data_IF_139605144981
#
_entry.id   IF_139605144981
#
_cell.length_a   1.000
_cell.length_b   1.000
_cell.length_c   1.000
_cell.angle_alpha   90.00
_cell.angle_beta   90.00
_cell.angle_gamma   90.00
#
_symmetry.space_group_name_H-M   'P 1'
#
loop_
_entity.id
_entity.type
_entity.pdbx_description
1 polymer ?
2 non-polymer ?
3 non-polymer ?
4 non-polymer ?
5 non-polymer ?
6 non-polymer ?
7 water ?
#
# COMPACT_ATOMS: atom_id res chain seq x y z
N UNK A 10 34.14 -2.72 -26.97
CA UNK A 10 34.37 -2.48 -25.54
C UNK A 10 35.05 -3.67 -24.87
N UNK A 11 34.80 -3.83 -23.57
CA UNK A 11 35.34 -4.92 -22.74
C UNK A 11 36.85 -4.86 -22.54
N UNK A 12 37.53 -3.98 -23.27
CA UNK A 12 38.97 -3.80 -23.18
C UNK A 12 39.72 -5.14 -23.28
N UNK A 13 40.06 -5.70 -22.13
CA UNK A 13 40.76 -6.98 -22.08
C UNK A 13 39.90 -8.04 -21.38
N UNK A 14 39.12 -8.80 -22.15
CA UNK A 14 38.30 -9.90 -21.61
C UNK A 14 39.15 -10.98 -20.92
N UNK A 15 38.51 -11.82 -20.11
CA UNK A 15 39.23 -12.81 -19.31
C UNK A 15 39.83 -13.95 -20.15
N UNK A 16 39.55 -13.94 -21.46
CA UNK A 16 40.03 -15.00 -22.32
C UNK A 16 40.27 -14.63 -23.79
N UNK A 17 39.22 -14.59 -24.60
CA UNK A 17 37.85 -14.83 -24.16
C UNK A 17 37.47 -16.31 -24.17
N UNK A 18 38.29 -17.15 -23.53
CA UNK A 18 38.07 -18.60 -23.55
C UNK A 18 37.11 -19.02 -22.43
N UNK A 19 37.28 -18.45 -21.24
CA UNK A 19 36.39 -18.77 -20.13
C UNK A 19 35.51 -17.57 -19.83
N UNK A 20 35.93 -16.41 -20.32
CA UNK A 20 35.11 -15.21 -20.22
C UNK A 20 33.76 -15.46 -20.85
N UNK A 21 33.79 -15.98 -22.08
CA UNK A 21 32.58 -16.31 -22.82
C UNK A 21 31.85 -17.50 -22.17
N UNK A 22 32.62 -18.34 -21.48
CA UNK A 22 32.08 -19.52 -20.83
C UNK A 22 31.14 -19.11 -19.71
N UNK A 23 31.62 -18.24 -18.82
CA UNK A 23 30.79 -17.77 -17.73
C UNK A 23 29.80 -16.72 -18.24
N UNK A 24 30.11 -16.07 -19.35
CA UNK A 24 29.22 -15.02 -19.84
C UNK A 24 27.89 -15.59 -20.27
N UNK A 25 27.91 -16.75 -20.93
CA UNK A 25 26.68 -17.36 -21.41
C UNK A 25 25.84 -17.94 -20.28
N UNK A 26 26.52 -18.34 -19.21
CA UNK A 26 25.83 -18.76 -17.99
C UNK A 26 25.12 -17.55 -17.38
N UNK A 27 25.89 -16.55 -17.01
CA UNK A 27 25.39 -15.31 -16.41
C UNK A 27 24.29 -14.65 -17.27
N UNK A 28 24.48 -14.64 -18.58
CA UNK A 28 23.59 -13.91 -19.47
C UNK A 28 22.30 -14.67 -19.76
N UNK A 29 22.21 -15.90 -19.28
CA UNK A 29 21.07 -16.75 -19.62
C UNK A 29 19.79 -16.33 -18.93
N UNK A 30 18.68 -16.80 -19.49
CA UNK A 30 17.38 -16.55 -18.89
C UNK A 30 17.26 -17.39 -17.62
N UNK A 31 17.83 -18.59 -17.65
CA UNK A 31 17.82 -19.45 -16.47
C UNK A 31 18.49 -18.77 -15.29
N UNK A 32 19.61 -18.10 -15.55
CA UNK A 32 20.38 -17.44 -14.52
C UNK A 32 19.52 -16.40 -13.81
N UNK A 33 18.82 -15.57 -14.57
CA UNK A 33 17.96 -14.55 -13.98
C UNK A 33 16.81 -15.21 -13.22
N UNK A 34 16.23 -16.25 -13.80
CA UNK A 34 15.09 -16.96 -13.21
C UNK A 34 15.43 -17.54 -11.83
N UNK A 35 16.50 -18.32 -11.79
CA UNK A 35 17.03 -18.89 -10.55
C UNK A 35 17.26 -17.85 -9.44
N UNK A 36 17.83 -16.70 -9.80
CA UNK A 36 18.10 -15.65 -8.85
C UNK A 36 16.81 -15.07 -8.30
N UNK A 37 15.87 -14.78 -9.20
CA UNK A 37 14.56 -14.24 -8.83
C UNK A 37 13.83 -15.21 -7.92
N UNK A 38 13.90 -16.48 -8.30
CA UNK A 38 13.36 -17.57 -7.51
C UNK A 38 13.91 -17.53 -6.07
N UNK A 39 15.22 -17.28 -5.93
CA UNK A 39 15.81 -17.14 -4.60
C UNK A 39 15.40 -15.84 -3.91
N UNK A 40 15.24 -14.75 -4.66
CA UNK A 40 14.75 -13.51 -4.04
C UNK A 40 13.41 -13.81 -3.35
N UNK A 41 12.46 -14.34 -4.12
CA UNK A 41 11.13 -14.64 -3.58
C UNK A 41 11.21 -15.66 -2.44
N UNK A 42 12.02 -16.69 -2.59
CA UNK A 42 12.23 -17.66 -1.52
C UNK A 42 12.76 -17.05 -0.23
N UNK A 43 13.69 -16.12 -0.36
CA UNK A 43 14.31 -15.48 0.79
C UNK A 43 13.36 -14.45 1.40
N UNK A 44 12.52 -13.85 0.57
CA UNK A 44 11.52 -12.91 1.03
C UNK A 44 10.48 -13.61 1.85
N UNK A 45 10.07 -14.80 1.39
CA UNK A 45 9.11 -15.61 2.14
C UNK A 45 9.73 -16.03 3.46
N UNK A 46 10.98 -16.46 3.40
CA UNK A 46 11.70 -16.97 4.55
C UNK A 46 11.94 -15.87 5.61
N UNK A 47 11.99 -14.63 5.15
CA UNK A 47 12.23 -13.50 6.02
C UNK A 47 10.97 -13.10 6.82
N UNK A 48 9.81 -13.23 6.18
CA UNK A 48 8.56 -13.04 6.88
C UNK A 48 8.34 -14.16 7.89
N UNK A 49 8.73 -15.37 7.54
CA UNK A 49 8.60 -16.50 8.43
C UNK A 49 9.47 -16.34 9.68
N UNK A 50 10.65 -15.72 9.52
CA UNK A 50 11.60 -15.53 10.62
C UNK A 50 11.11 -14.49 11.61
N UNK A 51 9.94 -13.94 11.33
CA UNK A 51 9.32 -12.91 12.14
C UNK A 51 8.55 -13.56 13.29
N UNK A 52 7.96 -14.72 13.01
CA UNK A 52 7.28 -15.51 14.02
C UNK A 52 8.25 -16.13 15.02
N UNK A 53 8.04 -15.90 16.31
CA UNK A 53 8.88 -16.52 17.33
C UNK A 53 8.58 -18.00 17.45
N UNK A 54 7.36 -18.40 17.07
CA UNK A 54 6.97 -19.81 17.07
C UNK A 54 7.66 -20.56 15.94
N UNK A 55 7.71 -19.97 14.77
CA UNK A 55 8.36 -20.65 13.67
C UNK A 55 9.83 -20.80 13.96
N UNK A 56 10.42 -19.80 14.58
CA UNK A 56 11.86 -19.82 14.82
C UNK A 56 12.25 -20.81 15.90
N UNK A 57 11.29 -21.21 16.73
CA UNK A 57 11.57 -22.22 17.74
C UNK A 57 11.47 -23.62 17.13
N UNK A 58 10.70 -23.72 16.05
CA UNK A 58 10.56 -24.99 15.34
C UNK A 58 11.61 -25.08 14.22
N UNK A 59 11.50 -24.20 13.24
CA UNK A 59 12.34 -24.29 12.05
C UNK A 59 13.43 -23.23 11.99
N UNK A 60 13.86 -22.76 13.15
CA UNK A 60 14.90 -21.74 13.24
C UNK A 60 16.19 -22.11 12.52
N UNK A 61 16.67 -23.33 12.76
CA UNK A 61 17.89 -23.83 12.14
C UNK A 61 17.77 -23.89 10.61
N UNK A 62 16.65 -24.41 10.11
CA UNK A 62 16.35 -24.46 8.69
C UNK A 62 16.57 -23.13 7.99
N UNK A 63 15.83 -22.14 8.43
CA UNK A 63 15.80 -20.82 7.80
C UNK A 63 17.13 -20.09 7.93
N UNK A 64 17.84 -20.36 9.02
CA UNK A 64 19.11 -19.69 9.26
C UNK A 64 20.18 -20.21 8.32
N UNK A 65 20.20 -21.52 8.11
CA UNK A 65 21.13 -22.11 7.17
C UNK A 65 20.69 -21.81 5.75
N UNK A 66 19.38 -21.83 5.52
CA UNK A 66 18.84 -21.45 4.23
C UNK A 66 19.30 -20.04 3.88
N UNK A 67 19.27 -19.16 4.88
CA UNK A 67 19.69 -17.77 4.70
C UNK A 67 21.15 -17.65 4.27
N UNK A 68 22.05 -18.29 5.01
CA UNK A 68 23.47 -18.18 4.71
C UNK A 68 23.78 -18.84 3.36
N UNK A 69 22.97 -19.81 2.96
CA UNK A 69 23.12 -20.47 1.67
C UNK A 69 22.77 -19.51 0.53
N UNK A 70 21.62 -18.84 0.66
CA UNK A 70 21.18 -17.88 -0.35
C UNK A 70 22.20 -16.77 -0.53
N UNK A 71 22.75 -16.29 0.59
CA UNK A 71 23.69 -15.18 0.60
C UNK A 71 25.01 -15.54 -0.07
N UNK A 72 25.37 -16.82 -0.02
CA UNK A 72 26.58 -17.30 -0.65
C UNK A 72 26.40 -17.32 -2.17
N UNK A 73 25.24 -17.82 -2.59
CA UNK A 73 24.86 -17.80 -3.99
C UNK A 73 24.83 -16.38 -4.55
N UNK A 74 24.26 -15.45 -3.78
CA UNK A 74 24.16 -14.05 -4.21
C UNK A 74 25.53 -13.39 -4.34
N UNK A 75 26.47 -13.80 -3.49
CA UNK A 75 27.81 -13.21 -3.55
C UNK A 75 28.54 -13.73 -4.77
N UNK A 76 28.44 -15.04 -5.00
CA UNK A 76 28.98 -15.65 -6.22
C UNK A 76 28.38 -15.00 -7.46
N UNK A 77 27.08 -14.72 -7.39
CA UNK A 77 26.37 -14.13 -8.51
C UNK A 77 26.96 -12.77 -8.84
N UNK A 78 27.08 -11.90 -7.85
CA UNK A 78 27.64 -10.57 -8.05
C UNK A 78 29.08 -10.69 -8.57
N UNK A 79 29.82 -11.68 -8.09
CA UNK A 79 31.19 -11.89 -8.54
C UNK A 79 31.23 -12.25 -10.03
N UNK A 80 30.39 -13.19 -10.42
CA UNK A 80 30.30 -13.61 -11.82
C UNK A 80 29.85 -12.46 -12.72
N UNK A 81 28.94 -11.64 -12.21
CA UNK A 81 28.43 -10.50 -12.97
C UNK A 81 29.49 -9.41 -13.17
N UNK A 82 30.40 -9.29 -12.21
CA UNK A 82 31.47 -8.31 -12.28
C UNK A 82 32.56 -8.77 -13.27
N UNK A 83 32.85 -10.06 -13.30
CA UNK A 83 33.81 -10.57 -14.28
C UNK A 83 33.29 -10.41 -15.70
N UNK A 84 32.00 -10.63 -15.90
CA UNK A 84 31.38 -10.45 -17.22
C UNK A 84 31.27 -8.98 -17.61
N UNK A 85 30.66 -8.16 -16.75
CA UNK A 85 30.39 -6.77 -17.10
C UNK A 85 31.56 -5.82 -16.85
N UNK A 86 32.58 -6.31 -16.14
CA UNK A 86 33.79 -5.56 -15.81
C UNK A 86 33.48 -4.15 -15.29
N UNK A 87 33.96 -3.14 -15.99
CA UNK A 87 33.78 -1.75 -15.59
C UNK A 87 32.32 -1.31 -15.69
N UNK A 88 31.60 -1.89 -16.64
CA UNK A 88 30.19 -1.55 -16.87
C UNK A 88 29.33 -1.81 -15.63
N UNK A 89 29.76 -2.78 -14.82
CA UNK A 89 29.02 -3.15 -13.61
C UNK A 89 28.91 -1.97 -12.66
N UNK A 90 30.05 -1.35 -12.37
CA UNK A 90 30.11 -0.28 -11.38
C UNK A 90 29.67 1.07 -11.95
N UNK A 91 29.00 1.03 -13.09
CA UNK A 91 28.45 2.21 -13.73
C UNK A 91 26.95 2.02 -13.87
N UNK A 92 26.48 0.86 -13.42
CA UNK A 92 25.08 0.49 -13.51
C UNK A 92 24.40 0.62 -12.14
N UNK A 93 23.43 1.55 -12.02
CA UNK A 93 22.81 1.85 -10.73
C UNK A 93 22.16 0.61 -10.08
N UNK A 94 21.54 -0.21 -10.92
CA UNK A 94 20.89 -1.44 -10.47
C UNK A 94 21.92 -2.44 -9.96
N UNK A 95 23.09 -2.47 -10.57
CA UNK A 95 24.10 -3.43 -10.17
C UNK A 95 24.75 -2.95 -8.90
N UNK A 96 24.94 -1.64 -8.82
CA UNK A 96 25.47 -1.01 -7.62
C UNK A 96 24.56 -1.28 -6.43
N UNK A 97 23.25 -1.10 -6.62
CA UNK A 97 22.30 -1.41 -5.56
C UNK A 97 22.43 -2.87 -5.14
N UNK A 98 22.50 -3.75 -6.13
CA UNK A 98 22.73 -5.18 -5.92
C UNK A 98 23.97 -5.42 -5.08
N UNK A 99 25.08 -4.82 -5.50
CA UNK A 99 26.33 -4.97 -4.80
C UNK A 99 26.21 -4.51 -3.32
N UNK A 100 25.74 -3.28 -3.11
CA UNK A 100 25.69 -2.73 -1.76
C UNK A 100 24.70 -3.46 -0.86
N UNK A 101 23.60 -3.92 -1.43
CA UNK A 101 22.60 -4.61 -0.63
C UNK A 101 23.04 -6.04 -0.29
N UNK A 102 23.95 -6.60 -1.10
CA UNK A 102 24.52 -7.91 -0.81
C UNK A 102 25.70 -7.78 0.16
N UNK A 103 26.48 -6.71 0.01
CA UNK A 103 27.60 -6.44 0.90
C UNK A 103 27.13 -6.22 2.34
N UNK A 104 26.09 -5.40 2.51
CA UNK A 104 25.39 -5.22 3.79
C UNK A 104 25.07 -6.55 4.44
N UNK A 105 24.62 -7.48 3.61
CA UNK A 105 24.13 -8.77 4.04
C UNK A 105 25.28 -9.71 4.40
N UNK A 106 26.50 -9.24 4.19
CA UNK A 106 27.69 -10.08 4.38
C UNK A 106 28.33 -9.86 5.74
N UNK A 107 27.98 -8.76 6.39
CA UNK A 107 28.51 -8.44 7.71
C UNK A 107 28.12 -9.52 8.72
N UNK A 108 29.11 -10.03 9.48
CA UNK A 108 29.01 -11.13 10.46
C UNK A 108 27.79 -11.10 11.37
N UNK A 109 27.43 -12.26 11.90
CA UNK A 109 26.22 -12.46 12.69
C UNK A 109 26.15 -11.54 13.91
N UNK A 110 27.32 -11.13 14.41
CA UNK A 110 27.39 -10.17 15.50
C UNK A 110 28.13 -8.91 15.06
N UNK A 111 28.88 -8.32 15.98
CA UNK A 111 29.67 -7.11 15.73
C UNK A 111 28.81 -5.89 15.42
N UNK A 112 29.38 -4.70 15.63
CA UNK A 112 28.68 -3.46 15.37
C UNK A 112 27.32 -3.39 16.04
N UNK A 113 26.31 -3.05 15.25
CA UNK A 113 24.93 -3.06 15.72
C UNK A 113 24.07 -4.01 14.89
N UNK A 114 22.85 -4.25 15.34
CA UNK A 114 21.94 -5.15 14.65
C UNK A 114 21.21 -4.42 13.53
N UNK A 115 21.53 -3.14 13.33
CA UNK A 115 20.97 -2.42 12.19
C UNK A 115 21.40 -3.08 10.90
N UNK A 116 22.62 -3.63 10.89
CA UNK A 116 23.13 -4.28 9.70
C UNK A 116 22.35 -5.55 9.41
N UNK A 117 21.91 -6.24 10.47
CA UNK A 117 21.04 -7.39 10.28
C UNK A 117 19.66 -6.96 9.76
N UNK A 118 19.16 -5.83 10.25
CA UNK A 118 17.84 -5.36 9.80
C UNK A 118 17.90 -4.84 8.37
N UNK A 119 18.98 -4.14 8.02
CA UNK A 119 19.17 -3.62 6.68
C UNK A 119 19.30 -4.78 5.68
N UNK A 120 19.57 -5.97 6.19
CA UNK A 120 19.68 -7.15 5.35
C UNK A 120 18.41 -7.40 4.57
N UNK A 121 17.28 -6.97 5.13
CA UNK A 121 15.99 -7.20 4.50
C UNK A 121 15.88 -6.36 3.23
N UNK A 122 16.73 -5.33 3.10
CA UNK A 122 16.71 -4.49 1.91
C UNK A 122 17.02 -5.29 0.66
N UNK A 123 17.65 -6.44 0.80
CA UNK A 123 17.99 -7.29 -0.34
C UNK A 123 16.74 -7.77 -1.10
N UNK A 124 15.58 -7.66 -0.46
CA UNK A 124 14.32 -8.04 -1.11
C UNK A 124 13.95 -7.06 -2.22
N UNK A 125 14.53 -5.87 -2.18
CA UNK A 125 14.34 -4.90 -3.25
C UNK A 125 15.08 -5.33 -4.51
N UNK A 126 15.83 -6.42 -4.43
CA UNK A 126 16.45 -6.99 -5.61
C UNK A 126 15.36 -7.60 -6.50
N UNK A 127 14.14 -7.67 -5.99
CA UNK A 127 13.03 -8.10 -6.82
C UNK A 127 12.80 -7.03 -7.88
N UNK A 128 12.88 -5.77 -7.46
CA UNK A 128 12.80 -4.63 -8.38
C UNK A 128 13.94 -4.64 -9.42
N UNK A 129 15.17 -4.86 -8.95
CA UNK A 129 16.34 -4.99 -9.82
C UNK A 129 16.19 -6.05 -10.92
N UNK A 130 15.84 -7.25 -10.50
CA UNK A 130 15.94 -8.43 -11.32
C UNK A 130 14.75 -8.58 -12.26
N UNK A 131 13.63 -7.97 -11.87
CA UNK A 131 12.44 -8.01 -12.68
C UNK A 131 12.31 -6.73 -13.46
N UNK A 132 12.27 -6.83 -14.80
CA UNK A 132 11.93 -5.65 -15.63
C UNK A 132 10.55 -5.15 -15.24
N UNK A 133 10.07 -4.07 -15.84
CA UNK A 133 8.74 -3.54 -15.51
C UNK A 133 8.70 -2.99 -14.10
N UNK A 134 9.30 -3.68 -13.15
CA UNK A 134 9.55 -3.10 -11.83
C UNK A 134 10.61 -2.02 -11.94
N UNK A 135 11.66 -2.29 -12.72
CA UNK A 135 12.67 -1.28 -13.04
C UNK A 135 11.99 -0.07 -13.66
N UNK A 136 11.15 -0.35 -14.65
CA UNK A 136 10.42 0.64 -15.41
C UNK A 136 9.62 1.59 -14.53
N UNK A 137 8.93 1.06 -13.51
CA UNK A 137 8.14 1.96 -12.67
C UNK A 137 9.04 2.72 -11.70
N UNK A 138 10.05 2.05 -11.17
CA UNK A 138 10.97 2.76 -10.30
C UNK A 138 11.67 3.84 -11.11
N UNK A 139 12.13 3.47 -12.33
CA UNK A 139 12.75 4.42 -13.25
C UNK A 139 11.85 5.61 -13.54
N UNK A 140 10.59 5.36 -13.85
CA UNK A 140 9.64 6.43 -14.11
C UNK A 140 9.51 7.35 -12.87
N UNK A 141 9.41 6.76 -11.68
CA UNK A 141 9.21 7.54 -10.46
C UNK A 141 10.40 8.43 -10.15
N UNK A 142 11.58 7.86 -10.32
CA UNK A 142 12.82 8.53 -10.02
C UNK A 142 13.15 9.70 -10.95
N UNK A 143 12.88 9.54 -12.24
CA UNK A 143 13.20 10.57 -13.23
C UNK A 143 12.38 11.84 -13.01
N UNK A 144 11.32 11.73 -12.22
CA UNK A 144 10.46 12.85 -11.90
C UNK A 144 11.15 13.78 -10.88
N UNK A 145 12.16 13.26 -10.20
CA UNK A 145 12.81 13.99 -9.12
C UNK A 145 13.71 15.19 -9.54
N UNK A 146 14.46 15.09 -10.65
CA UNK A 146 15.22 16.26 -11.12
C UNK A 146 14.45 17.59 -11.23
N UNK A 147 13.23 17.57 -11.79
CA UNK A 147 12.44 18.78 -11.92
C UNK A 147 11.76 19.17 -10.62
N UNK A 148 12.31 18.70 -9.50
CA UNK A 148 11.76 18.97 -8.18
C UNK A 148 12.82 19.54 -7.24
N UNK A 149 14.08 19.44 -7.64
CA UNK A 149 15.20 19.75 -6.76
C UNK A 149 15.23 21.21 -6.30
N UNK A 150 14.85 22.13 -7.19
CA UNK A 150 14.78 23.53 -6.81
C UNK A 150 13.74 23.82 -5.74
N UNK A 151 12.56 23.21 -5.88
CA UNK A 151 11.47 23.40 -4.93
C UNK A 151 11.85 22.73 -3.63
N UNK A 152 12.37 21.50 -3.70
CA UNK A 152 12.93 20.84 -2.54
C UNK A 152 13.97 21.71 -1.86
N UNK A 153 14.92 22.23 -2.64
CA UNK A 153 15.94 23.15 -2.13
C UNK A 153 15.30 24.34 -1.41
N UNK A 154 14.34 24.97 -2.08
CA UNK A 154 13.64 26.11 -1.49
C UNK A 154 12.97 25.73 -0.15
N UNK A 155 12.32 24.57 -0.14
CA UNK A 155 11.58 24.10 1.02
C UNK A 155 12.52 23.79 2.18
N UNK A 156 13.62 23.10 1.87
CA UNK A 156 14.65 22.85 2.85
C UNK A 156 15.20 24.14 3.48
N UNK A 157 15.50 25.16 2.65
CA UNK A 157 15.89 26.46 3.20
C UNK A 157 14.78 27.06 4.08
N UNK A 158 13.55 26.87 3.65
CA UNK A 158 12.42 27.45 4.34
C UNK A 158 12.26 26.81 5.71
N UNK A 159 12.34 25.48 5.77
CA UNK A 159 12.28 24.71 7.01
C UNK A 159 13.42 25.12 7.93
N UNK A 160 14.62 25.22 7.37
CA UNK A 160 15.80 25.64 8.13
C UNK A 160 15.61 27.00 8.82
N UNK A 161 15.06 27.97 8.09
CA UNK A 161 14.84 29.30 8.65
C UNK A 161 13.77 29.31 9.72
N UNK A 162 12.69 28.58 9.48
CA UNK A 162 11.60 28.54 10.48
C UNK A 162 11.95 27.66 11.69
N UNK A 163 12.78 26.64 11.49
CA UNK A 163 13.30 25.84 12.57
C UNK A 163 14.17 26.69 13.50
N UNK A 164 15.07 27.49 12.92
CA UNK A 164 15.84 28.40 13.75
C UNK A 164 14.93 29.36 14.52
N UNK A 165 13.98 29.99 13.85
CA UNK A 165 13.04 30.88 14.53
C UNK A 165 12.28 30.19 15.67
N UNK A 166 11.74 29.00 15.43
CA UNK A 166 10.92 28.33 16.43
C UNK A 166 11.77 27.87 17.63
N UNK A 167 13.01 27.48 17.36
CA UNK A 167 13.91 27.07 18.40
C UNK A 167 14.06 28.23 19.34
N UNK A 168 14.23 29.43 18.80
CA UNK A 168 14.50 30.54 19.69
C UNK A 168 13.24 31.26 20.21
N UNK A 169 12.08 30.98 19.63
CA UNK A 169 10.84 31.55 20.16
C UNK A 169 10.18 30.63 21.19
N UNK A 170 10.32 29.31 21.02
CA UNK A 170 9.55 28.35 21.82
C UNK A 170 10.36 27.31 22.56
N UNK A 171 11.68 27.24 22.30
CA UNK A 171 12.50 26.17 22.85
C UNK A 171 12.70 26.07 24.35
N UNK A 172 12.74 27.21 25.02
CA UNK A 172 12.90 27.30 26.46
C UNK A 172 11.64 26.81 27.21
N UNK A 173 10.46 27.17 26.73
CA UNK A 173 9.23 26.76 27.41
C UNK A 173 8.67 25.49 26.76
N UNK A 174 9.19 25.12 25.58
CA UNK A 174 8.82 23.83 25.00
C UNK A 174 9.97 23.00 24.51
N UNK A 175 10.80 22.54 25.44
CA UNK A 175 12.02 21.81 25.06
C UNK A 175 11.74 20.58 24.17
N UNK A 176 10.77 19.74 24.49
CA UNK A 176 10.57 18.53 23.68
C UNK A 176 10.28 18.85 22.21
N UNK A 177 9.42 19.85 21.96
CA UNK A 177 8.97 20.15 20.60
C UNK A 177 9.88 21.10 19.85
N UNK A 178 10.61 21.97 20.57
CA UNK A 178 11.39 23.04 19.93
C UNK A 178 12.69 23.37 20.60
N UNK A 179 13.16 22.50 21.49
CA UNK A 179 14.32 22.85 22.30
C UNK A 179 15.65 22.93 21.57
N UNK A 180 15.66 22.34 20.39
CA UNK A 180 16.88 22.03 19.68
C UNK A 180 16.52 22.16 18.20
N UNK A 181 17.44 22.62 17.36
CA UNK A 181 17.20 22.75 15.90
C UNK A 181 16.54 21.53 15.29
N UNK A 182 17.12 20.36 15.58
CA UNK A 182 16.54 19.11 15.11
C UNK A 182 15.14 18.84 15.62
N UNK A 183 14.90 19.19 16.88
CA UNK A 183 13.58 18.95 17.44
C UNK A 183 12.61 19.81 16.69
N UNK A 184 13.02 21.06 16.45
CA UNK A 184 12.21 21.98 15.69
C UNK A 184 11.94 21.51 14.25
N UNK A 185 12.96 20.94 13.61
CA UNK A 185 12.82 20.42 12.25
C UNK A 185 11.74 19.37 12.27
N UNK A 186 11.90 18.43 13.21
CA UNK A 186 10.96 17.33 13.39
C UNK A 186 9.53 17.85 13.57
N UNK A 187 9.36 18.80 14.48
CA UNK A 187 8.02 19.30 14.80
C UNK A 187 7.43 20.04 13.59
N UNK A 188 8.26 20.82 12.91
CA UNK A 188 7.78 21.53 11.75
C UNK A 188 7.34 20.56 10.64
N UNK A 189 8.05 19.43 10.53
CA UNK A 189 7.63 18.42 9.54
C UNK A 189 6.26 17.89 9.84
N UNK A 190 6.01 17.68 11.13
CA UNK A 190 4.74 17.15 11.63
C UNK A 190 3.59 18.11 11.34
N UNK A 191 3.83 19.39 11.63
CA UNK A 191 2.88 20.46 11.31
C UNK A 191 2.58 20.45 9.81
N UNK A 192 3.60 20.29 8.98
CA UNK A 192 3.38 20.19 7.54
C UNK A 192 2.48 19.02 7.13
N UNK A 193 2.63 17.86 7.79
CA UNK A 193 1.71 16.75 7.51
C UNK A 193 0.33 17.02 8.13
N UNK A 194 0.23 18.13 8.89
CA UNK A 194 -1.00 18.60 9.54
C UNK A 194 -1.44 17.69 10.70
N UNK A 195 -0.57 16.75 11.10
CA UNK A 195 -0.87 15.81 12.18
C UNK A 195 -0.89 16.49 13.55
N UNK A 196 -2.06 16.54 14.18
CA UNK A 196 -2.24 17.16 15.50
C UNK A 196 -1.64 18.54 15.62
N UNK A 197 -1.55 19.28 14.51
CA UNK A 197 -0.81 20.55 14.53
C UNK A 197 -1.47 21.52 15.49
N UNK A 198 -2.80 21.50 15.54
CA UNK A 198 -3.48 22.47 16.41
C UNK A 198 -3.71 21.99 17.84
N UNK A 199 -4.49 20.91 17.98
CA UNK A 199 -4.85 20.37 19.28
C UNK A 199 -3.60 19.93 20.03
N UNK A 200 -2.61 19.41 19.31
CA UNK A 200 -1.45 18.86 19.96
C UNK A 200 -0.24 19.77 20.08
N UNK A 201 -0.09 20.74 19.18
CA UNK A 201 1.08 21.58 19.26
C UNK A 201 0.73 23.07 19.46
N UNK A 202 -0.09 23.64 18.59
CA UNK A 202 -0.25 25.09 18.56
C UNK A 202 -1.20 25.61 19.63
N UNK A 203 -2.30 24.92 19.89
CA UNK A 203 -3.13 25.31 21.05
C UNK A 203 -2.34 25.25 22.38
N UNK A 204 -1.61 24.12 22.65
CA UNK A 204 -0.79 24.18 23.87
C UNK A 204 0.13 25.36 23.77
N UNK A 205 0.81 25.61 22.63
CA UNK A 205 1.66 26.83 22.51
C UNK A 205 0.90 28.16 22.70
N UNK A 206 -0.37 28.21 22.43
CA UNK A 206 -0.96 29.53 22.57
C UNK A 206 -1.30 29.88 24.06
N UNK A 207 -1.13 28.94 24.99
CA UNK A 207 -1.39 29.20 26.43
C UNK A 207 -0.35 30.15 27.12
N UNK A 208 0.88 30.16 26.61
CA UNK A 208 1.97 31.09 26.99
C UNK A 208 2.14 32.18 25.95
N UNK A 209 2.11 31.75 24.69
CA UNK A 209 2.36 32.63 23.55
C UNK A 209 1.12 32.78 22.68
N UNK A 210 0.20 33.67 23.06
CA UNK A 210 -1.08 33.82 22.35
C UNK A 210 -0.95 34.19 20.86
N UNK A 211 0.18 34.71 20.42
CA UNK A 211 0.33 35.03 19.00
C UNK A 211 1.08 33.95 18.23
N UNK A 212 1.25 32.76 18.82
CA UNK A 212 1.98 31.69 18.13
C UNK A 212 1.31 31.39 16.80
N UNK A 213 0.01 31.64 16.72
CA UNK A 213 -0.72 31.38 15.49
C UNK A 213 -0.14 32.23 14.34
N UNK A 214 0.46 33.36 14.66
CA UNK A 214 0.99 34.28 13.64
C UNK A 214 2.20 33.66 12.94
N UNK A 215 2.78 32.66 13.61
CA UNK A 215 3.92 31.91 13.10
C UNK A 215 3.45 30.65 12.35
N UNK A 216 2.60 29.83 12.95
CA UNK A 216 2.28 28.53 12.37
C UNK A 216 1.27 28.61 11.23
N UNK A 217 0.33 29.55 11.28
CA UNK A 217 -0.65 29.61 10.19
C UNK A 217 0.05 30.02 8.88
N UNK A 218 0.78 31.15 8.84
CA UNK A 218 1.48 31.43 7.57
C UNK A 218 2.46 30.35 7.16
N UNK A 219 3.10 29.68 8.13
CA UNK A 219 3.94 28.51 7.82
C UNK A 219 3.14 27.45 7.08
N UNK A 220 1.91 27.20 7.55
CA UNK A 220 1.07 26.16 6.99
C UNK A 220 0.58 26.54 5.59
N UNK A 221 0.24 27.81 5.38
CA UNK A 221 -0.14 28.28 4.06
C UNK A 221 0.97 28.06 3.04
N UNK A 222 2.21 28.39 3.40
CA UNK A 222 3.32 28.33 2.47
C UNK A 222 3.67 26.90 2.09
N UNK A 223 3.86 26.11 3.10
CA UNK A 223 4.23 24.71 2.98
C UNK A 223 3.17 23.95 2.19
N UNK A 224 1.91 24.31 2.41
CA UNK A 224 0.82 23.70 1.66
C UNK A 224 0.79 24.21 0.21
N UNK A 225 0.92 25.52 0.04
CA UNK A 225 0.90 26.13 -1.29
C UNK A 225 1.98 25.55 -2.19
N UNK A 226 3.18 25.38 -1.62
CA UNK A 226 4.32 24.81 -2.33
C UNK A 226 4.11 23.33 -2.68
N UNK A 227 3.60 22.56 -1.72
CA UNK A 227 3.27 21.15 -1.98
C UNK A 227 2.30 21.00 -3.15
N UNK A 228 1.28 21.86 -3.17
CA UNK A 228 0.32 21.89 -4.28
C UNK A 228 0.98 22.19 -5.62
N UNK A 229 1.87 23.18 -5.63
CA UNK A 229 2.57 23.54 -6.87
C UNK A 229 3.56 22.45 -7.26
N UNK A 230 4.11 21.76 -6.26
CA UNK A 230 5.04 20.66 -6.52
C UNK A 230 4.31 19.54 -7.25
N UNK A 231 3.11 19.24 -6.79
CA UNK A 231 2.29 18.22 -7.42
C UNK A 231 1.87 18.62 -8.83
N UNK A 232 1.36 19.85 -8.96
CA UNK A 232 0.94 20.39 -10.25
C UNK A 232 2.10 20.33 -11.24
N UNK A 233 3.30 20.64 -10.77
CA UNK A 233 4.51 20.46 -11.54
C UNK A 233 4.58 19.04 -12.11
N UNK A 234 4.56 18.04 -11.23
CA UNK A 234 4.64 16.65 -11.67
C UNK A 234 3.46 16.27 -12.56
N UNK A 235 2.30 16.90 -12.35
CA UNK A 235 1.17 16.71 -13.24
C UNK A 235 1.50 17.25 -14.61
N UNK A 236 2.02 18.47 -14.66
CA UNK A 236 2.31 19.12 -15.92
C UNK A 236 3.60 18.59 -16.55
N UNK A 237 4.67 18.51 -15.75
CA UNK A 237 5.96 18.06 -16.26
C UNK A 237 5.89 16.63 -16.82
N UNK A 238 5.01 15.80 -16.27
CA UNK A 238 4.82 14.44 -16.79
C UNK A 238 3.78 14.42 -17.91
N UNK A 239 2.79 15.30 -17.84
CA UNK A 239 1.81 15.43 -18.92
C UNK A 239 2.24 16.50 -19.91
N UNK B 17 -36.12 -21.07 -30.09
CA UNK B 17 -36.57 -22.32 -29.49
C UNK B 17 -37.98 -22.21 -28.92
N UNK B 18 -38.42 -23.27 -28.25
CA UNK B 18 -39.80 -23.37 -27.78
C UNK B 18 -40.10 -22.34 -26.68
N UNK B 19 -40.09 -22.81 -25.43
CA UNK B 19 -40.42 -21.97 -24.29
C UNK B 19 -39.24 -21.06 -23.91
N UNK B 20 -38.08 -21.35 -24.48
CA UNK B 20 -36.94 -20.48 -24.33
C UNK B 20 -37.27 -19.05 -24.75
N UNK B 21 -37.88 -18.88 -25.91
CA UNK B 21 -38.29 -17.56 -26.38
C UNK B 21 -39.43 -17.00 -25.51
N UNK B 22 -40.19 -17.90 -24.91
CA UNK B 22 -41.33 -17.51 -24.10
C UNK B 22 -40.85 -16.77 -22.86
N UNK B 23 -39.91 -17.36 -22.12
CA UNK B 23 -39.39 -16.70 -20.94
C UNK B 23 -38.40 -15.59 -21.31
N UNK B 24 -37.80 -15.65 -22.50
CA UNK B 24 -36.81 -14.66 -22.88
C UNK B 24 -37.44 -13.28 -23.01
N UNK B 25 -38.66 -13.23 -23.53
CA UNK B 25 -39.34 -11.96 -23.71
C UNK B 25 -39.80 -11.38 -22.37
N UNK B 26 -40.05 -12.26 -21.41
CA UNK B 26 -40.30 -11.83 -20.04
C UNK B 26 -39.06 -11.18 -19.45
N UNK B 27 -38.00 -11.98 -19.34
CA UNK B 27 -36.71 -11.54 -18.79
C UNK B 27 -36.15 -10.30 -19.50
N UNK B 28 -36.26 -10.26 -20.82
CA UNK B 28 -35.63 -9.19 -21.59
C UNK B 28 -36.43 -7.88 -21.56
N UNK B 29 -37.62 -7.93 -20.98
CA UNK B 29 -38.51 -6.78 -21.02
C UNK B 29 -38.12 -5.62 -20.12
N UNK B 30 -38.70 -4.47 -20.44
CA UNK B 30 -38.52 -3.26 -19.67
C UNK B 30 -39.22 -3.39 -18.31
N UNK B 31 -40.38 -4.04 -18.31
CA UNK B 31 -41.10 -4.28 -17.06
C UNK B 31 -40.26 -5.09 -16.09
N UNK B 32 -39.59 -6.11 -16.61
CA UNK B 32 -38.82 -7.02 -15.78
C UNK B 32 -37.71 -6.31 -15.01
N UNK B 33 -36.94 -5.46 -15.68
CA UNK B 33 -35.89 -4.73 -15.00
C UNK B 33 -36.47 -3.75 -13.99
N UNK B 34 -37.55 -3.06 -14.37
CA UNK B 34 -38.17 -2.06 -13.49
C UNK B 34 -38.61 -2.66 -12.17
N UNK B 35 -39.41 -3.73 -12.25
CA UNK B 35 -39.87 -4.47 -11.09
C UNK B 35 -38.70 -4.86 -10.16
N UNK B 36 -37.61 -5.35 -10.74
CA UNK B 36 -36.45 -5.75 -9.97
C UNK B 36 -35.80 -4.56 -9.26
N UNK B 37 -35.59 -3.48 -10.00
CA UNK B 37 -35.04 -2.25 -9.43
C UNK B 37 -35.94 -1.74 -8.32
N UNK B 38 -37.24 -1.76 -8.58
CA UNK B 38 -38.24 -1.42 -7.59
C UNK B 38 -38.06 -2.23 -6.29
N UNK B 39 -37.79 -3.53 -6.43
CA UNK B 39 -37.50 -4.38 -5.27
C UNK B 39 -36.15 -4.08 -4.63
N UNK B 40 -35.14 -3.72 -5.43
CA UNK B 40 -33.85 -3.32 -4.85
C UNK B 40 -34.08 -2.16 -3.88
N UNK B 41 -34.69 -1.10 -4.40
CA UNK B 41 -34.95 0.09 -3.61
C UNK B 41 -35.85 -0.19 -2.41
N UNK B 42 -36.92 -0.94 -2.62
CA UNK B 42 -37.78 -1.33 -1.51
C UNK B 42 -37.03 -2.10 -0.42
N UNK B 43 -36.16 -3.01 -0.84
CA UNK B 43 -35.45 -3.83 0.11
C UNK B 43 -34.38 -3.02 0.80
N UNK B 44 -33.83 -2.06 0.08
CA UNK B 44 -32.83 -1.17 0.63
C UNK B 44 -33.43 -0.29 1.69
N UNK B 45 -34.64 0.20 1.43
CA UNK B 45 -35.34 0.99 2.43
C UNK B 45 -35.64 0.12 3.66
N UNK B 46 -36.09 -1.10 3.42
CA UNK B 46 -36.48 -2.01 4.47
C UNK B 46 -35.28 -2.39 5.35
N UNK B 47 -34.08 -2.31 4.78
CA UNK B 47 -32.87 -2.68 5.51
C UNK B 47 -32.42 -1.57 6.47
N UNK B 48 -32.61 -0.32 6.09
CA UNK B 48 -32.37 0.78 6.99
C UNK B 48 -33.36 0.78 8.14
N UNK B 49 -34.62 0.48 7.85
CA UNK B 49 -35.63 0.41 8.88
C UNK B 49 -35.34 -0.72 9.89
N UNK B 50 -34.74 -1.81 9.41
CA UNK B 50 -34.45 -2.96 10.27
C UNK B 50 -33.31 -2.69 11.26
N UNK B 51 -32.79 -1.47 11.17
CA UNK B 51 -31.70 -0.97 11.99
C UNK B 51 -32.28 -0.41 13.30
N UNK B 52 -33.45 0.20 13.20
CA UNK B 52 -34.17 0.70 14.36
C UNK B 52 -34.68 -0.43 15.23
N UNK B 53 -34.33 -0.42 16.51
CA UNK B 53 -34.82 -1.44 17.43
C UNK B 53 -36.29 -1.22 17.74
N UNK B 54 -36.75 0.02 17.63
CA UNK B 54 -38.16 0.35 17.81
C UNK B 54 -39.01 -0.14 16.64
N UNK B 55 -38.53 0.07 15.42
CA UNK B 55 -39.25 -0.40 14.25
C UNK B 55 -39.39 -1.92 14.30
N UNK B 56 -38.33 -2.59 14.77
CA UNK B 56 -38.32 -4.05 14.76
C UNK B 56 -39.21 -4.68 15.81
N UNK B 57 -39.60 -3.92 16.82
CA UNK B 57 -40.51 -4.42 17.84
C UNK B 57 -41.95 -4.28 17.38
N UNK B 58 -42.18 -3.34 16.47
CA UNK B 58 -43.52 -3.13 15.91
C UNK B 58 -43.71 -3.96 14.65
N UNK B 59 -42.95 -3.65 13.61
CA UNK B 59 -43.14 -4.25 12.30
C UNK B 59 -42.07 -5.27 11.94
N UNK B 60 -41.47 -5.88 12.97
CA UNK B 60 -40.42 -6.88 12.77
C UNK B 60 -40.80 -8.04 11.88
N UNK B 61 -41.97 -8.62 12.15
CA UNK B 61 -42.48 -9.75 11.37
C UNK B 61 -42.71 -9.37 9.91
N UNK B 62 -43.35 -8.22 9.70
CA UNK B 62 -43.62 -7.65 8.39
C UNK B 62 -42.35 -7.63 7.53
N UNK B 63 -41.33 -6.93 8.02
CA UNK B 63 -40.10 -6.73 7.28
C UNK B 63 -39.33 -8.04 7.06
N UNK B 64 -39.49 -8.98 7.99
CA UNK B 64 -38.79 -10.25 7.88
C UNK B 64 -39.43 -11.09 6.78
N UNK B 65 -40.75 -11.07 6.72
CA UNK B 65 -41.47 -11.78 5.67
C UNK B 65 -41.29 -11.07 4.35
N UNK B 66 -41.29 -9.74 4.39
CA UNK B 66 -41.00 -8.98 3.18
C UNK B 66 -39.63 -9.38 2.63
N UNK B 67 -38.66 -9.55 3.54
CA UNK B 67 -37.30 -9.89 3.15
C UNK B 67 -37.19 -11.25 2.47
N UNK B 68 -37.80 -12.28 3.04
CA UNK B 68 -37.73 -13.62 2.46
C UNK B 68 -38.49 -13.67 1.14
N UNK B 69 -39.50 -12.81 0.98
CA UNK B 69 -40.24 -12.74 -0.27
C UNK B 69 -39.37 -12.15 -1.38
N UNK B 70 -38.71 -11.03 -1.09
CA UNK B 70 -37.84 -10.38 -2.06
C UNK B 70 -36.72 -11.30 -2.52
N UNK B 71 -36.11 -12.00 -1.57
CA UNK B 71 -34.97 -12.87 -1.85
C UNK B 71 -35.39 -14.09 -2.70
N UNK B 72 -36.64 -14.52 -2.56
CA UNK B 72 -37.15 -15.63 -3.36
C UNK B 72 -37.35 -15.17 -4.80
N UNK B 73 -37.91 -13.97 -4.95
CA UNK B 73 -38.04 -13.33 -6.24
C UNK B 73 -36.69 -13.18 -6.93
N UNK B 74 -35.68 -12.73 -6.18
CA UNK B 74 -34.35 -12.52 -6.75
C UNK B 74 -33.73 -13.84 -7.19
N UNK B 75 -34.05 -14.92 -6.49
CA UNK B 75 -33.51 -16.23 -6.82
C UNK B 75 -34.14 -16.75 -8.11
N UNK B 76 -35.46 -16.62 -8.22
CA UNK B 76 -36.16 -16.97 -9.45
C UNK B 76 -35.62 -16.13 -10.62
N UNK B 77 -35.36 -14.86 -10.35
CA UNK B 77 -34.88 -13.95 -11.39
C UNK B 77 -33.56 -14.45 -11.96
N UNK B 78 -32.59 -14.72 -11.09
CA UNK B 78 -31.28 -15.20 -11.54
C UNK B 78 -31.41 -16.52 -12.29
N UNK B 79 -32.33 -17.37 -11.87
CA UNK B 79 -32.55 -18.63 -12.56
C UNK B 79 -33.07 -18.37 -13.98
N UNK B 80 -34.06 -17.48 -14.09
CA UNK B 80 -34.61 -17.09 -15.37
C UNK B 80 -33.55 -16.45 -16.26
N UNK B 81 -32.67 -15.65 -15.66
CA UNK B 81 -31.63 -14.97 -16.42
C UNK B 81 -30.58 -15.93 -16.96
N UNK B 82 -30.36 -17.02 -16.23
CA UNK B 82 -29.41 -18.04 -16.65
C UNK B 82 -30.00 -18.91 -17.78
N UNK B 83 -31.29 -19.22 -17.71
CA UNK B 83 -31.92 -19.99 -18.78
C UNK B 83 -31.91 -19.21 -20.10
N UNK B 84 -32.12 -17.91 -20.02
CA UNK B 84 -32.07 -17.05 -21.20
C UNK B 84 -30.64 -16.87 -21.72
N UNK B 85 -29.74 -16.43 -20.84
CA UNK B 85 -28.39 -16.08 -21.26
C UNK B 85 -27.42 -17.27 -21.31
N UNK B 86 -27.85 -18.40 -20.76
CA UNK B 86 -27.05 -19.64 -20.73
C UNK B 86 -25.60 -19.40 -20.30
N UNK B 87 -24.66 -19.70 -21.19
CA UNK B 87 -23.24 -19.57 -20.91
C UNK B 87 -22.83 -18.11 -20.75
N UNK B 88 -23.50 -17.22 -21.47
CA UNK B 88 -23.17 -15.79 -21.44
C UNK B 88 -23.31 -15.19 -20.05
N UNK B 89 -24.17 -15.79 -19.24
CA UNK B 89 -24.43 -15.31 -17.89
C UNK B 89 -23.17 -15.34 -17.02
N UNK B 90 -22.51 -16.48 -16.98
CA UNK B 90 -21.36 -16.67 -16.12
C UNK B 90 -20.07 -16.11 -16.69
N UNK B 91 -20.20 -15.29 -17.73
CA UNK B 91 -19.06 -14.63 -18.35
C UNK B 91 -19.24 -13.13 -18.26
N UNK B 92 -20.37 -12.75 -17.66
CA UNK B 92 -20.75 -11.36 -17.46
C UNK B 92 -20.47 -10.98 -16.00
N UNK B 93 -19.56 -10.04 -15.77
CA UNK B 93 -19.14 -9.66 -14.42
C UNK B 93 -20.30 -9.20 -13.55
N UNK B 94 -21.21 -8.44 -14.17
CA UNK B 94 -22.37 -7.91 -13.48
C UNK B 94 -23.32 -9.01 -13.04
N UNK B 95 -23.43 -10.05 -13.84
CA UNK B 95 -24.36 -11.12 -13.54
C UNK B 95 -23.76 -12.01 -12.47
N UNK B 96 -22.45 -12.17 -12.53
CA UNK B 96 -21.71 -12.91 -11.53
C UNK B 96 -21.88 -12.26 -10.17
N UNK B 97 -21.69 -10.94 -10.12
CA UNK B 97 -21.88 -10.20 -8.88
C UNK B 97 -23.30 -10.44 -8.35
N UNK B 98 -24.27 -10.33 -9.25
CA UNK B 98 -25.67 -10.60 -8.93
C UNK B 98 -25.84 -11.97 -8.30
N UNK B 99 -25.27 -12.96 -8.96
CA UNK B 99 -25.36 -14.35 -8.53
C UNK B 99 -24.78 -14.52 -7.13
N UNK B 100 -23.55 -14.07 -6.94
CA UNK B 100 -22.86 -14.29 -5.68
C UNK B 100 -23.50 -13.52 -4.53
N UNK B 101 -24.03 -12.34 -4.82
CA UNK B 101 -24.64 -11.52 -3.79
C UNK B 101 -26.02 -12.05 -3.41
N UNK B 102 -26.66 -12.78 -4.31
CA UNK B 102 -27.96 -13.41 -4.04
C UNK B 102 -27.73 -14.74 -3.32
N UNK B 103 -26.69 -15.45 -3.72
CA UNK B 103 -26.32 -16.71 -3.09
C UNK B 103 -25.95 -16.49 -1.62
N UNK B 104 -25.11 -15.48 -1.39
CA UNK B 104 -24.78 -15.02 -0.04
C UNK B 104 -26.02 -14.87 0.82
N UNK B 105 -27.05 -14.31 0.20
CA UNK B 105 -28.30 -13.98 0.86
C UNK B 105 -29.19 -15.20 1.05
N UNK B 106 -28.72 -16.35 0.55
CA UNK B 106 -29.51 -17.58 0.60
C UNK B 106 -29.14 -18.46 1.79
N UNK B 107 -27.99 -18.17 2.39
CA UNK B 107 -27.52 -18.91 3.56
C UNK B 107 -28.50 -18.77 4.74
N UNK B 108 -28.89 -19.92 5.33
CA UNK B 108 -29.85 -20.07 6.43
C UNK B 108 -29.71 -19.09 7.61
N UNK B 109 -30.80 -18.91 8.34
CA UNK B 109 -30.90 -17.91 9.40
C UNK B 109 -29.85 -18.04 10.50
N UNK B 110 -29.36 -19.25 10.74
CA UNK B 110 -28.27 -19.44 11.68
C UNK B 110 -27.07 -20.06 10.99
N UNK B 111 -26.33 -20.91 11.72
CA UNK B 111 -25.17 -21.62 11.22
C UNK B 111 -24.02 -20.70 10.84
N UNK B 112 -22.81 -21.26 10.79
CA UNK B 112 -21.62 -20.51 10.42
C UNK B 112 -21.44 -19.26 11.26
N UNK B 113 -21.25 -18.14 10.59
CA UNK B 113 -21.18 -16.86 11.28
C UNK B 113 -22.29 -15.93 10.79
N UNK B 114 -22.49 -14.83 11.51
CA UNK B 114 -23.51 -13.87 11.15
C UNK B 114 -22.96 -12.84 10.16
N UNK B 115 -21.70 -13.02 9.77
CA UNK B 115 -21.13 -12.16 8.74
C UNK B 115 -21.94 -12.34 7.48
N UNK B 116 -22.44 -13.55 7.27
CA UNK B 116 -23.19 -13.83 6.07
C UNK B 116 -24.52 -13.07 6.06
N UNK B 117 -25.12 -12.89 7.23
CA UNK B 117 -26.32 -12.07 7.34
C UNK B 117 -25.99 -10.62 7.06
N UNK B 118 -24.82 -10.18 7.51
CA UNK B 118 -24.42 -8.81 7.29
C UNK B 118 -24.03 -8.61 5.82
N UNK B 119 -23.35 -9.60 5.25
CA UNK B 119 -22.94 -9.54 3.85
C UNK B 119 -24.17 -9.51 2.94
N UNK B 120 -25.33 -9.88 3.48
CA UNK B 120 -26.56 -9.82 2.73
C UNK B 120 -26.88 -8.40 2.26
N UNK B 121 -26.41 -7.42 3.01
CA UNK B 121 -26.71 -6.04 2.69
C UNK B 121 -26.03 -5.64 1.38
N UNK B 122 -25.00 -6.41 0.99
CA UNK B 122 -24.26 -6.17 -0.23
C UNK B 122 -25.17 -6.28 -1.47
N UNK B 123 -26.30 -6.96 -1.33
CA UNK B 123 -27.24 -7.09 -2.44
C UNK B 123 -27.78 -5.72 -2.86
N UNK B 124 -27.63 -4.71 -2.02
CA UNK B 124 -28.07 -3.37 -2.40
C UNK B 124 -27.20 -2.78 -3.51
N UNK B 125 -26.01 -3.33 -3.68
CA UNK B 125 -25.15 -2.94 -4.78
C UNK B 125 -25.70 -3.42 -6.13
N UNK B 126 -26.80 -4.16 -6.09
CA UNK B 126 -27.52 -4.52 -7.30
C UNK B 126 -28.20 -3.32 -7.93
N UNK B 127 -28.19 -2.19 -7.22
CA UNK B 127 -28.71 -0.96 -7.78
C UNK B 127 -27.76 -0.53 -8.88
N UNK B 128 -26.47 -0.68 -8.61
CA UNK B 128 -25.41 -0.43 -9.59
C UNK B 128 -25.53 -1.37 -10.80
N UNK B 129 -25.74 -2.66 -10.52
CA UNK B 129 -25.98 -3.66 -11.55
C UNK B 129 -27.15 -3.28 -12.47
N UNK B 130 -28.29 -3.00 -11.86
CA UNK B 130 -29.53 -2.93 -12.58
C UNK B 130 -29.76 -1.58 -13.23
N UNK B 131 -29.13 -0.54 -12.69
CA UNK B 131 -29.29 0.78 -13.28
C UNK B 131 -28.09 1.07 -14.15
N UNK B 132 -28.33 1.32 -15.45
CA UNK B 132 -27.25 1.79 -16.34
C UNK B 132 -26.69 3.09 -15.77
N UNK B 133 -25.66 3.65 -16.39
CA UNK B 133 -25.07 4.90 -15.90
C UNK B 133 -24.36 4.69 -14.58
N UNK B 134 -24.96 3.92 -13.67
CA UNK B 134 -24.25 3.45 -12.48
C UNK B 134 -23.18 2.44 -12.88
N UNK B 135 -23.51 1.55 -13.82
CA UNK B 135 -22.52 0.66 -14.41
C UNK B 135 -21.38 1.47 -15.00
N UNK B 136 -21.78 2.48 -15.78
CA UNK B 136 -20.87 3.36 -16.48
C UNK B 136 -19.84 4.00 -15.55
N UNK B 137 -20.26 4.46 -14.38
CA UNK B 137 -19.31 5.09 -13.47
C UNK B 137 -18.47 4.03 -12.76
N UNK B 138 -19.09 2.93 -12.39
CA UNK B 138 -18.30 1.85 -11.82
C UNK B 138 -17.30 1.38 -12.86
N UNK B 139 -17.77 1.17 -14.11
CA UNK B 139 -16.89 0.77 -15.21
C UNK B 139 -15.74 1.73 -15.43
N UNK B 140 -16.02 3.03 -15.46
CA UNK B 140 -14.98 4.02 -15.60
C UNK B 140 -13.96 3.95 -14.45
N UNK B 141 -14.43 3.77 -13.22
CA UNK B 141 -13.52 3.75 -12.08
C UNK B 141 -12.60 2.56 -12.10
N UNK B 142 -13.17 1.41 -12.43
CA UNK B 142 -12.45 0.14 -12.45
C UNK B 142 -11.39 0.03 -13.56
N UNK B 143 -11.70 0.54 -14.74
CA UNK B 143 -10.80 0.43 -15.88
C UNK B 143 -9.51 1.23 -15.65
N UNK B 144 -9.55 2.10 -14.66
CA UNK B 144 -8.41 2.92 -14.27
C UNK B 144 -7.39 2.08 -13.47
N UNK B 145 -7.84 0.96 -12.94
CA UNK B 145 -7.02 0.13 -12.04
C UNK B 145 -5.87 -0.67 -12.70
N UNK B 146 -6.09 -1.24 -13.91
CA UNK B 146 -4.96 -1.91 -14.58
C UNK B 146 -3.66 -1.11 -14.67
N UNK B 147 -3.72 0.17 -15.05
CA UNK B 147 -2.53 0.99 -15.15
C UNK B 147 -1.99 1.45 -13.80
N UNK B 148 -2.34 0.72 -12.75
CA UNK B 148 -1.91 1.05 -11.40
C UNK B 148 -1.26 -0.13 -10.71
N UNK B 149 -1.40 -1.32 -11.29
CA UNK B 149 -1.02 -2.55 -10.63
C UNK B 149 0.49 -2.63 -10.36
N UNK B 150 1.29 -2.13 -11.29
CA UNK B 150 2.74 -2.10 -11.10
C UNK B 150 3.14 -1.26 -9.89
N UNK B 151 2.49 -0.10 -9.75
CA UNK B 151 2.75 0.79 -8.63
C UNK B 151 2.19 0.16 -7.36
N UNK B 152 0.98 -0.39 -7.42
CA UNK B 152 0.45 -1.15 -6.30
C UNK B 152 1.40 -2.28 -5.87
N UNK B 153 1.86 -3.06 -6.84
CA UNK B 153 2.85 -4.11 -6.61
C UNK B 153 4.11 -3.57 -5.92
N UNK B 154 4.65 -2.48 -6.45
CA UNK B 154 5.85 -1.89 -5.86
C UNK B 154 5.61 -1.49 -4.38
N UNK B 155 4.45 -0.89 -4.14
CA UNK B 155 4.06 -0.38 -2.84
C UNK B 155 3.86 -1.51 -1.83
N UNK B 156 3.16 -2.55 -2.26
CA UNK B 156 3.00 -3.75 -1.47
C UNK B 156 4.35 -4.38 -1.07
N UNK B 157 5.28 -4.51 -2.03
CA UNK B 157 6.62 -5.00 -1.69
C UNK B 157 7.32 -4.11 -0.68
N UNK B 158 7.10 -2.81 -0.83
CA UNK B 158 7.72 -1.80 0.00
C UNK B 158 7.19 -1.92 1.43
N UNK B 159 5.88 -2.08 1.56
CA UNK B 159 5.21 -2.26 2.85
C UNK B 159 5.73 -3.52 3.50
N UNK B 160 5.81 -4.60 2.73
CA UNK B 160 6.32 -5.88 3.21
C UNK B 160 7.75 -5.76 3.79
N UNK B 161 8.65 -5.08 3.09
CA UNK B 161 10.04 -4.92 3.55
C UNK B 161 10.14 -4.07 4.80
N UNK B 162 9.39 -2.98 4.83
CA UNK B 162 9.41 -2.09 5.97
C UNK B 162 8.64 -2.67 7.18
N UNK B 163 7.62 -3.48 6.91
CA UNK B 163 6.90 -4.18 7.98
C UNK B 163 7.82 -5.17 8.68
N UNK B 164 8.54 -5.98 7.91
CA UNK B 164 9.51 -6.89 8.50
C UNK B 164 10.54 -6.13 9.35
N UNK B 165 11.10 -5.06 8.80
CA UNK B 165 12.03 -4.22 9.54
C UNK B 165 11.46 -3.69 10.86
N UNK B 166 10.24 -3.16 10.82
CA UNK B 166 9.65 -2.54 12.01
C UNK B 166 9.35 -3.60 13.11
N UNK B 167 8.99 -4.79 12.67
CA UNK B 167 8.70 -5.89 13.54
C UNK B 167 9.94 -6.20 14.33
N UNK B 168 11.08 -6.24 13.66
CA UNK B 168 12.29 -6.64 14.37
C UNK B 168 13.06 -5.49 15.01
N UNK B 169 12.72 -4.26 14.67
CA UNK B 169 13.31 -3.10 15.36
C UNK B 169 12.47 -2.65 16.53
N UNK B 170 11.14 -2.80 16.45
CA UNK B 170 10.26 -2.17 17.47
C UNK B 170 9.29 -3.12 18.16
N UNK B 171 9.21 -4.37 17.70
CA UNK B 171 8.21 -5.32 18.18
C UNK B 171 8.27 -5.78 19.63
N UNK B 172 9.48 -5.93 20.15
CA UNK B 172 9.70 -6.35 21.53
C UNK B 172 9.28 -5.26 22.52
N UNK B 173 9.58 -4.00 22.22
CA UNK B 173 9.24 -2.92 23.16
C UNK B 173 7.94 -2.25 22.79
N UNK B 174 7.45 -2.52 21.57
CA UNK B 174 6.12 -2.00 21.20
C UNK B 174 5.23 -3.05 20.55
N UNK B 175 4.84 -4.08 21.32
CA UNK B 175 4.08 -5.21 20.78
C UNK B 175 2.74 -4.84 20.08
N UNK B 176 1.93 -3.98 20.67
CA UNK B 176 0.63 -3.63 20.09
C UNK B 176 0.73 -3.05 18.68
N UNK B 177 1.76 -2.25 18.43
CA UNK B 177 1.97 -1.55 17.15
C UNK B 177 2.88 -2.29 16.16
N UNK B 178 3.80 -3.13 16.66
CA UNK B 178 4.82 -3.75 15.80
C UNK B 178 5.22 -5.15 16.20
N UNK B 179 4.46 -5.80 17.08
CA UNK B 179 4.87 -7.09 17.61
C UNK B 179 4.85 -8.24 16.60
N UNK B 180 4.16 -8.00 15.50
CA UNK B 180 3.79 -9.06 14.58
C UNK B 180 3.80 -8.44 13.20
N UNK B 181 4.09 -9.23 12.17
CA UNK B 181 4.14 -8.71 10.81
C UNK B 181 2.85 -8.00 10.47
N UNK B 182 1.73 -8.67 10.74
CA UNK B 182 0.43 -8.09 10.53
C UNK B 182 0.23 -6.81 11.32
N UNK B 183 0.70 -6.76 12.56
CA UNK B 183 0.52 -5.55 13.34
C UNK B 183 1.32 -4.45 12.69
N UNK B 184 2.54 -4.77 12.29
CA UNK B 184 3.38 -3.79 11.63
C UNK B 184 2.75 -3.29 10.30
N UNK B 185 2.11 -4.17 9.53
CA UNK B 185 1.47 -3.76 8.28
C UNK B 185 0.45 -2.71 8.60
N UNK B 186 -0.39 -3.04 9.56
CA UNK B 186 -1.48 -2.17 10.03
C UNK B 186 -0.95 -0.79 10.45
N UNK B 187 0.09 -0.78 11.29
CA UNK B 187 0.61 0.49 11.79
C UNK B 187 1.22 1.31 10.67
N UNK B 188 1.94 0.63 9.76
CA UNK B 188 2.54 1.32 8.63
C UNK B 188 1.46 1.91 7.72
N UNK B 189 0.33 1.21 7.59
CA UNK B 189 -0.77 1.77 6.81
C UNK B 189 -1.23 3.07 7.43
N UNK B 190 -1.33 3.06 8.75
CA UNK B 190 -1.83 4.20 9.52
C UNK B 190 -0.92 5.41 9.33
N UNK B 191 0.39 5.18 9.46
CA UNK B 191 1.41 6.18 9.22
C UNK B 191 1.30 6.74 7.78
N UNK B 192 1.10 5.86 6.81
CA UNK B 192 0.84 6.31 5.45
C UNK B 192 -0.36 7.26 5.33
N UNK B 193 -1.44 7.01 6.10
CA UNK B 193 -2.58 7.91 6.07
C UNK B 193 -2.27 9.17 6.90
N UNK B 194 -1.11 9.15 7.56
CA UNK B 194 -0.59 10.28 8.37
C UNK B 194 -1.40 10.47 9.66
N UNK B 195 -2.29 9.52 9.96
CA UNK B 195 -3.14 9.60 11.15
C UNK B 195 -2.38 9.36 12.47
N UNK B 196 -2.30 10.41 13.30
CA UNK B 196 -1.56 10.37 14.57
C UNK B 196 -0.16 9.80 14.44
N UNK B 197 0.47 9.88 13.27
CA UNK B 197 1.76 9.18 13.09
C UNK B 197 2.83 9.70 14.05
N UNK B 198 2.82 11.00 14.35
CA UNK B 198 3.84 11.56 15.22
C UNK B 198 3.45 11.51 16.70
N UNK B 199 2.36 12.19 17.08
CA UNK B 199 1.97 12.26 18.47
C UNK B 199 1.65 10.87 18.99
N UNK B 200 1.05 10.05 18.14
CA UNK B 200 0.59 8.75 18.57
C UNK B 200 1.54 7.58 18.37
N UNK B 201 2.49 7.68 17.46
CA UNK B 201 3.35 6.57 17.17
C UNK B 201 4.82 6.87 17.29
N UNK B 202 5.31 7.85 16.57
CA UNK B 202 6.76 8.04 16.43
C UNK B 202 7.35 8.78 17.62
N UNK B 203 6.67 9.78 18.17
CA UNK B 203 7.18 10.38 19.41
C UNK B 203 7.28 9.36 20.55
N UNK B 204 6.23 8.55 20.80
CA UNK B 204 6.42 7.50 21.81
C UNK B 204 7.58 6.58 21.46
N UNK B 205 7.69 6.14 20.21
CA UNK B 205 8.81 5.29 19.80
C UNK B 205 10.15 5.95 20.04
N UNK B 206 10.19 7.27 19.98
CA UNK B 206 11.48 7.91 20.11
C UNK B 206 11.96 8.05 21.58
N UNK B 207 11.08 7.80 22.55
CA UNK B 207 11.48 7.84 23.97
C UNK B 207 12.42 6.67 24.31
N UNK B 208 12.30 5.60 23.54
CA UNK B 208 13.16 4.43 23.63
C UNK B 208 14.22 4.41 22.53
N UNK B 209 13.74 4.69 21.32
CA UNK B 209 14.57 4.65 20.12
C UNK B 209 14.67 6.02 19.48
N UNK B 210 15.61 6.86 19.95
CA UNK B 210 15.70 8.25 19.52
C UNK B 210 15.96 8.44 18.01
N UNK B 211 16.44 7.42 17.31
CA UNK B 211 16.65 7.56 15.87
C UNK B 211 15.51 6.96 15.07
N UNK B 212 14.38 6.67 15.73
CA UNK B 212 13.25 6.06 15.02
C UNK B 212 12.83 6.95 13.87
N UNK B 213 13.09 8.25 13.97
CA UNK B 213 12.71 9.18 12.95
C UNK B 213 13.43 8.84 11.62
N UNK B 214 14.60 8.21 11.70
CA UNK B 214 15.39 7.87 10.52
C UNK B 214 14.68 6.80 9.71
N UNK B 215 13.74 6.14 10.36
CA UNK B 215 12.94 5.09 9.74
C UNK B 215 11.63 5.66 9.20
N UNK B 216 10.87 6.40 10.01
CA UNK B 216 9.53 6.79 9.59
C UNK B 216 9.50 7.99 8.66
N UNK B 217 10.43 8.93 8.81
CA UNK B 217 10.41 10.07 7.91
C UNK B 217 10.68 9.59 6.45
N UNK B 218 11.80 8.87 6.17
CA UNK B 218 11.95 8.43 4.77
C UNK B 218 10.82 7.54 4.32
N UNK B 219 10.28 6.72 5.22
CA UNK B 219 9.09 5.95 4.88
C UNK B 219 7.94 6.87 4.42
N UNK B 220 7.73 7.98 5.14
CA UNK B 220 6.62 8.90 4.82
C UNK B 220 6.88 9.63 3.49
N UNK B 221 8.13 10.02 3.25
CA UNK B 221 8.47 10.64 1.97
C UNK B 221 8.16 9.73 0.80
N UNK B 222 8.54 8.47 0.91
CA UNK B 222 8.41 7.55 -0.22
C UNK B 222 6.96 7.25 -0.51
N UNK B 223 6.25 6.85 0.53
CA UNK B 223 4.85 6.48 0.42
C UNK B 223 4.03 7.66 -0.12
N UNK B 224 4.39 8.86 0.31
CA UNK B 224 3.70 10.06 -0.18
C UNK B 224 4.09 10.38 -1.63
N UNK B 225 5.37 10.29 -1.93
CA UNK B 225 5.85 10.55 -3.27
C UNK B 225 5.18 9.66 -4.31
N UNK B 226 5.00 8.39 -3.95
CA UNK B 226 4.35 7.40 -4.82
C UNK B 226 2.85 7.67 -5.02
N UNK B 227 2.16 7.97 -3.93
CA UNK B 227 0.74 8.32 -3.99
C UNK B 227 0.49 9.51 -4.91
N UNK B 228 1.34 10.52 -4.78
CA UNK B 228 1.29 11.67 -5.67
C UNK B 228 1.51 11.24 -7.11
N UNK B 229 2.49 10.37 -7.35
CA UNK B 229 2.70 9.92 -8.73
C UNK B 229 1.58 9.00 -9.20
N UNK B 230 1.01 8.23 -8.27
CA UNK B 230 -0.10 7.34 -8.60
C UNK B 230 -1.29 8.15 -9.09
N UNK B 231 -1.59 9.24 -8.39
CA UNK B 231 -2.66 10.12 -8.79
C UNK B 231 -2.37 10.77 -10.12
N UNK B 232 -1.16 11.31 -10.27
CA UNK B 232 -0.78 11.98 -11.53
C UNK B 232 -0.95 11.02 -12.70
N UNK B 233 -0.60 9.75 -12.49
CA UNK B 233 -0.89 8.70 -13.46
C UNK B 233 -2.38 8.73 -13.85
N UNK B 234 -3.28 8.58 -12.87
CA UNK B 234 -4.71 8.61 -13.18
C UNK B 234 -5.13 9.93 -13.81
N UNK B 235 -4.46 11.02 -13.46
CA UNK B 235 -4.71 12.29 -14.14
C UNK B 235 -4.29 12.14 -15.59
N UNK B 236 -3.09 11.58 -15.81
CA UNK B 236 -2.54 11.44 -17.16
C UNK B 236 -3.12 10.25 -17.92
N UNK B 237 -3.10 9.07 -17.31
CA UNK B 237 -3.56 7.84 -17.96
C UNK B 237 -5.04 7.89 -18.37
N UNK B 238 -5.86 8.63 -17.62
CA UNK B 238 -7.27 8.78 -17.96
C UNK B 238 -7.48 9.91 -18.96
N UNK B 239 -6.61 10.91 -18.93
CA UNK B 239 -6.65 11.97 -19.93
C UNK B 239 -5.72 11.67 -21.11
#
# INVERSE_FOLDING_TARGET
>A
MDYKDDDDKGSLVPRGSHMYLRITNIVESSFFTKFIIYLIVLNGITMGLETSKTFMQSFGVYTTLFNQIVITIFTIEIILRIYVHRISFFKDPWSLFDFFVVAISLVPTSSGFEILRVLGVLRLFRLVTAVPQMRKIVSALISVIPGMLSVIALMTLFFYIFAIMATQLFGERFPEWFGTLGESFYTLFQVMTLESWSMGIVRPLMEVYPYAWVFFIPFIFVVTFVMINLVVAICVDAMAILNQKEEQHIIDEVQSHEDNINNEIIKLREEIVELKELIKTSLKN
>B
MDYKDDDDKGSLVPRGSHMYLRITNIVESSFFTKFIIYLIVLNGITMGLETSKTFMQSFGVYTTLFNQIVITIFTIEIILRIYVHRISFFKDPWSLFDFFVVAISLVPTSSGFEILRVLGVLRLFRLVTAVPQMRKIVSALISVIPGMLSVIALMTLFFYIFAIMATQLFGERFPEWFGTLGESFYTLFQVMTLESWSMGIVRPLMEVYPYAWVFFIPFIFVVTFVMINLVVAICVDAMAILNQKEEQHIIDEVQSHEDNINNEIIKLREEIVELKELIKTSLKN
#
